data_IF_953159044670
#
_entry.id   IF_953159044670
#
_cell.length_a   1.000
_cell.length_b   1.000
_cell.length_c   1.000
_cell.angle_alpha   90.00
_cell.angle_beta   90.00
_cell.angle_gamma   90.00
#
_symmetry.space_group_name_H-M   'P 1'
#
loop_
_entity.id
_entity.type
_entity.pdbx_description
1 polymer ?
#
# COMPACT_ATOMS: atom_id res chain seq x y z
N UNK A 1 -12.23 1.81 67.64
CA UNK A 1 -11.56 0.50 66.97
C UNK A 1 -10.30 0.89 66.86
N UNK A 2 -9.40 0.67 67.04
CA UNK A 2 -7.57 0.66 66.80
C UNK A 2 -7.27 -0.02 65.82
N UNK A 3 -7.08 0.45 64.42
CA UNK A 3 -6.58 -0.30 63.72
C UNK A 3 -5.19 -1.04 63.74
N UNK A 4 -4.46 -2.51 64.04
CA UNK A 4 -3.22 -2.87 64.78
C UNK A 4 -2.76 -3.10 63.52
N UNK A 5 -0.79 -2.15 63.41
CA UNK A 5 0.09 -2.05 62.98
C UNK A 5 0.04 -3.90 62.41
N UNK A 6 -0.43 -4.98 62.88
CA UNK A 6 0.33 -6.16 62.04
C UNK A 6 -0.26 -6.57 61.28
N UNK A 7 -1.08 -5.72 60.43
CA UNK A 7 -1.80 -5.94 59.29
C UNK A 7 -1.37 -5.18 57.81
N UNK A 8 -0.48 -4.29 58.24
CA UNK A 8 0.11 -3.53 57.19
C UNK A 8 1.70 -4.06 56.42
N UNK A 9 2.11 -5.04 57.06
CA UNK A 9 3.29 -6.01 56.72
C UNK A 9 2.94 -7.04 55.75
N UNK A 10 1.55 -7.77 55.79
CA UNK A 10 1.54 -8.83 54.75
C UNK A 10 1.17 -8.34 53.69
N UNK A 11 1.01 -7.19 53.27
CA UNK A 11 1.02 -6.63 51.58
C UNK A 11 2.06 -6.22 50.82
N UNK A 12 3.37 -6.52 51.34
CA UNK A 12 3.73 -5.38 50.85
C UNK A 12 5.42 -7.17 50.54
N UNK A 13 5.16 -8.43 50.56
CA UNK A 13 5.98 -9.35 50.07
C UNK A 13 5.68 -9.52 48.58
N UNK A 14 4.42 -9.15 47.95
CA UNK A 14 4.41 -9.86 46.53
C UNK A 14 4.36 -8.66 44.99
N UNK A 15 5.59 -7.96 45.94
CA UNK A 15 5.74 -6.83 44.40
C UNK A 15 7.30 -7.08 44.46
N UNK A 16 8.21 -8.36 44.58
CA UNK A 16 9.21 -8.31 44.16
C UNK A 16 10.03 -9.08 43.25
N UNK A 17 9.19 -9.78 42.03
CA UNK A 17 9.55 -10.92 41.14
C UNK A 17 9.17 -10.29 39.96
N UNK A 18 8.71 -8.92 39.74
CA UNK A 18 8.95 -7.90 38.33
C UNK A 18 10.08 -7.58 37.71
N UNK A 19 11.43 -8.63 37.83
CA UNK A 19 12.37 -7.54 37.43
C UNK A 19 13.31 -8.79 36.77
N UNK A 20 12.77 -9.14 35.74
CA UNK A 20 13.61 -9.49 34.50
C UNK A 20 12.63 -9.63 33.06
N UNK A 21 12.81 -8.48 32.85
CA UNK A 21 12.09 -8.43 31.86
C UNK A 21 13.53 -8.24 30.66
N UNK A 22 14.15 -9.11 29.97
CA UNK A 22 14.57 -9.36 28.53
C UNK A 22 15.61 -7.57 28.52
N UNK A 23 16.44 -7.20 28.69
CA UNK A 23 16.89 -5.61 28.32
C UNK A 23 16.99 -5.55 26.90
N UNK A 24 15.78 -5.72 26.15
CA UNK A 24 15.79 -5.43 24.51
C UNK A 24 17.16 -4.02 24.66
N UNK A 25 17.82 -4.70 23.97
CA UNK A 25 19.13 -4.03 23.60
C UNK A 25 18.61 -2.77 22.69
N UNK A 26 18.67 -1.57 23.31
CA UNK A 26 18.47 -0.13 22.62
C UNK A 26 19.60 -0.38 21.59
N UNK A 27 19.14 -0.64 20.21
CA UNK A 27 20.25 -0.07 19.39
C UNK A 27 20.55 1.58 19.61
N UNK A 28 21.57 2.23 19.42
CA UNK A 28 21.87 3.42 19.99
C UNK A 28 21.22 3.77 18.98
N UNK A 29 20.82 4.85 19.62
CA UNK A 29 19.79 6.09 19.16
C UNK A 29 19.97 7.04 18.69
N UNK A 30 21.54 6.64 18.22
CA UNK A 30 22.74 7.71 17.71
C UNK A 30 23.00 7.32 15.89
N UNK A 31 22.47 5.96 15.94
CA UNK A 31 22.42 5.97 14.52
C UNK A 31 21.46 6.20 13.37
N UNK A 32 22.41 7.14 12.50
CA UNK A 32 20.93 7.67 11.25
C UNK A 32 21.26 6.67 9.92
N UNK A 33 20.82 6.14 9.33
CA UNK A 33 20.61 5.63 8.43
C UNK A 33 20.44 6.63 7.41
N UNK A 34 21.61 6.54 5.91
CA UNK A 34 21.47 7.15 5.10
C UNK A 34 20.01 7.09 4.20
N UNK A 35 19.20 8.39 3.78
CA UNK A 35 18.41 7.79 3.48
C UNK A 35 18.26 8.43 2.05
N UNK A 36 17.68 8.32 0.90
CA UNK A 36 16.67 8.80 -0.18
C UNK A 36 15.24 8.30 -0.39
N UNK A 37 15.09 9.43 -0.99
CA UNK A 37 13.42 9.54 -1.60
C UNK A 37 13.34 9.78 -3.11
N UNK A 38 12.26 8.81 -3.70
CA UNK A 38 12.16 8.96 -5.09
C UNK A 38 10.75 8.85 -5.03
N UNK A 39 10.61 9.79 -5.82
CA UNK A 39 9.18 10.53 -5.76
C UNK A 39 9.19 11.67 -4.82
N UNK A 40 9.36 12.57 -4.72
CA UNK A 40 9.21 13.78 -3.82
C UNK A 40 8.00 14.48 -4.13
N UNK A 41 7.25 14.08 -4.58
CA UNK A 41 5.40 14.48 -4.69
C UNK A 41 4.49 14.39 -3.16
N UNK A 42 3.55 14.58 -3.20
CA UNK A 42 2.55 15.12 -2.27
C UNK A 42 2.67 14.21 -0.61
N UNK A 43 2.72 12.59 -1.74
CA UNK A 43 2.63 11.25 -0.80
C UNK A 43 4.05 11.01 -0.48
N UNK A 44 5.21 11.09 -1.05
CA UNK A 44 6.77 10.73 -1.08
C UNK A 44 7.34 11.41 0.50
N UNK A 45 6.80 12.99 0.33
CA UNK A 45 7.05 13.60 1.24
C UNK A 45 6.07 13.36 2.44
N UNK A 46 4.47 13.45 3.04
CA UNK A 46 4.32 12.29 3.55
C UNK A 46 5.02 11.47 4.60
N UNK A 47 5.49 10.15 3.38
CA UNK A 47 6.31 9.16 4.39
C UNK A 47 7.54 9.73 4.77
N UNK A 48 8.45 10.46 4.30
CA UNK A 48 9.51 11.47 4.52
C UNK A 48 9.48 12.05 6.01
N UNK A 49 8.26 12.71 5.81
CA UNK A 49 7.93 13.18 7.62
C UNK A 49 7.81 12.77 8.52
N UNK A 50 7.16 11.33 7.98
CA UNK A 50 6.75 10.40 9.36
C UNK A 50 7.89 9.54 9.83
N UNK A 51 9.36 9.35 8.72
CA UNK A 51 10.72 9.08 8.70
C UNK A 51 10.96 9.89 9.79
N UNK A 52 11.02 11.16 9.28
CA UNK A 52 12.16 11.99 10.15
C UNK A 52 11.53 11.61 11.75
N UNK A 53 10.14 11.78 11.75
CA UNK A 53 9.68 12.03 13.30
C UNK A 53 10.02 10.72 13.84
N UNK A 54 10.05 9.61 13.16
CA UNK A 54 10.14 8.41 14.04
C UNK A 54 11.64 8.13 14.47
N UNK A 55 12.50 8.97 14.18
CA UNK A 55 13.91 9.26 14.11
C UNK A 55 14.77 8.36 13.13
N UNK A 56 16.39 8.01 13.45
CA UNK A 56 17.23 7.36 12.58
C UNK A 56 17.46 7.68 11.39
N UNK A 57 16.80 8.66 10.85
CA UNK A 57 17.00 9.54 9.64
C UNK A 57 17.90 10.39 8.90
N UNK A 58 18.45 10.28 8.30
CA UNK A 58 19.36 10.94 7.61
C UNK A 58 19.13 11.26 6.13
N UNK A 59 18.94 12.44 5.50
CA UNK A 59 18.32 12.62 3.76
C UNK A 59 19.03 13.13 3.34
N UNK A 60 19.66 12.08 2.31
CA UNK A 60 20.99 12.61 1.65
C UNK A 60 21.01 12.98 0.48
N UNK A 61 19.66 12.21 -0.32
CA UNK A 61 19.64 12.48 -1.77
C UNK A 61 17.88 12.09 -1.53
N UNK A 62 17.40 13.08 -2.71
CA UNK A 62 16.46 13.09 -3.11
C UNK A 62 15.90 13.12 -5.06
N UNK A 63 15.51 12.71 -5.69
CA UNK A 63 15.05 12.25 -7.03
C UNK A 63 13.79 12.48 -7.13
N UNK A 64 13.00 13.10 -8.59
CA UNK A 64 11.85 13.38 -9.19
C UNK A 64 12.10 14.07 -10.20
N UNK A 65 11.05 13.85 -11.52
CA UNK A 65 11.68 14.07 -12.58
C UNK A 65 10.72 15.82 -12.90
N UNK A 66 10.11 16.22 -11.48
CA UNK A 66 9.68 17.72 -11.59
C UNK A 66 11.01 18.43 -10.76
N UNK A 67 11.22 19.21 -11.47
CA UNK A 67 12.46 20.10 -10.67
C UNK A 67 11.85 20.76 -9.54
N UNK A 68 10.44 21.55 -9.74
CA UNK A 68 10.22 22.31 -8.56
C UNK A 68 9.82 21.34 -7.27
N UNK A 69 9.22 20.34 -7.81
CA UNK A 69 9.14 19.27 -6.68
C UNK A 69 10.11 19.13 -5.67
N UNK A 70 11.27 18.45 -6.73
CA UNK A 70 12.80 18.05 -6.05
C UNK A 70 13.09 19.77 -5.31
N UNK A 71 13.48 20.96 -5.52
CA UNK A 71 13.29 22.65 -5.11
C UNK A 71 12.67 22.52 -3.55
N UNK A 72 11.82 22.09 -3.59
CA UNK A 72 10.16 22.43 -2.64
C UNK A 72 10.30 21.46 -1.36
N UNK A 73 11.04 19.76 -2.01
CA UNK A 73 11.87 18.87 -0.81
C UNK A 73 12.83 19.08 -0.42
N UNK A 74 14.04 19.94 -1.47
CA UNK A 74 15.32 19.96 -0.36
C UNK A 74 14.88 20.95 0.48
N UNK A 75 14.40 22.34 0.48
CA UNK A 75 14.09 23.26 0.93
C UNK A 75 12.77 22.52 2.40
N UNK A 76 12.26 22.08 2.61
CA UNK A 76 11.15 21.39 3.16
C UNK A 76 12.26 20.38 4.21
N UNK A 77 13.10 19.83 3.62
CA UNK A 77 14.14 18.71 4.10
C UNK A 77 15.01 19.41 5.49
N UNK A 78 15.86 20.43 4.87
CA UNK A 78 16.65 21.24 5.32
C UNK A 78 16.03 21.91 6.07
N UNK A 79 14.69 22.57 6.16
CA UNK A 79 13.73 23.78 7.24
C UNK A 79 13.83 22.19 8.32
N UNK A 80 12.96 21.08 7.92
CA UNK A 80 12.86 20.03 9.26
C UNK A 80 13.69 19.56 9.98
N UNK A 81 14.95 19.07 9.44
CA UNK A 81 16.06 18.59 10.66
C UNK A 81 16.90 19.15 10.15
N UNK A 82 17.71 20.18 9.26
CA UNK A 82 19.35 20.93 9.00
C UNK A 82 19.50 19.72 8.04
N UNK A 83 19.69 18.96 7.02
CA UNK A 83 19.91 18.08 6.22
C UNK A 83 19.82 18.50 4.89
N UNK A 84 21.11 18.79 4.12
CA UNK A 84 21.42 19.44 2.77
C UNK A 84 20.94 17.98 1.58
N UNK A 85 20.41 17.09 1.34
CA UNK A 85 20.64 16.45 0.40
C UNK A 85 20.93 16.79 -0.68
N UNK A 86 21.75 16.06 -1.86
CA UNK A 86 21.40 16.26 -3.15
C UNK A 86 20.57 15.57 -4.12
N UNK A 87 19.99 16.45 -5.42
CA UNK A 87 18.71 16.27 -6.26
C UNK A 87 19.09 15.98 -7.25
N UNK A 88 18.24 15.12 -7.33
CA UNK A 88 18.79 14.24 -8.95
C UNK A 88 17.29 14.00 -9.96
N UNK A 89 17.65 14.28 -10.98
CA UNK A 89 16.48 13.49 -11.77
C UNK A 89 16.39 12.63 -12.33
N UNK A 90 17.50 11.50 -12.51
CA UNK A 90 17.55 10.36 -12.56
C UNK A 90 17.76 9.36 -11.29
N UNK A 91 17.07 8.36 -10.87
CA UNK A 91 17.83 7.40 -9.85
C UNK A 91 18.90 6.63 -10.35
N UNK A 92 19.08 6.17 -11.09
CA UNK A 92 20.13 5.72 -11.82
C UNK A 92 21.50 6.37 -11.27
N UNK A 93 21.67 7.48 -11.60
CA UNK A 93 22.87 8.47 -11.38
C UNK A 93 22.68 8.58 -9.86
N UNK A 94 21.58 8.79 -8.96
CA UNK A 94 21.86 8.54 -7.19
C UNK A 94 22.53 7.33 -7.18
N UNK A 95 21.93 6.50 -7.70
CA UNK A 95 22.85 5.06 -6.87
C UNK A 95 24.03 4.88 -7.58
N UNK A 96 24.25 5.36 -8.38
CA UNK A 96 25.86 5.36 -8.79
C UNK A 96 26.81 6.36 -7.57
N UNK A 97 26.41 7.42 -7.41
CA UNK A 97 26.35 8.20 -7.05
C UNK A 97 26.68 8.58 -5.04
N UNK A 98 25.44 7.86 -4.63
CA UNK A 98 25.64 7.94 -3.28
C UNK A 98 24.95 6.60 -2.87
N UNK A 99 26.13 6.68 -1.59
CA UNK A 99 25.88 4.89 -0.95
C UNK A 99 24.74 5.62 -0.01
N UNK A 100 23.40 4.86 0.02
CA UNK A 100 22.19 4.68 0.09
C UNK A 100 21.58 3.14 1.06
N UNK A 101 21.62 3.68 2.13
CA UNK A 101 21.13 2.64 3.24
C UNK A 101 20.14 2.16 3.38
N UNK A 102 19.04 3.50 3.05
CA UNK A 102 17.68 3.21 3.13
C UNK A 102 16.90 4.16 1.89
N UNK A 103 15.82 3.25 1.15
CA UNK A 103 15.66 4.11 0.03
C UNK A 103 13.64 3.72 -0.10
N UNK A 104 13.40 4.99 0.02
CA UNK A 104 11.89 5.50 -0.26
C UNK A 104 11.20 5.60 -1.74
N UNK A 105 10.51 4.55 -1.44
CA UNK A 105 10.10 5.01 -3.18
C UNK A 105 8.89 5.28 -3.14
N UNK A 106 8.41 6.51 -3.43
CA UNK A 106 6.88 7.13 -3.45
C UNK A 106 6.77 7.26 -5.00
N UNK A 107 7.55 7.00 -5.93
CA UNK A 107 6.85 7.12 -7.40
C UNK A 107 5.49 6.70 -7.90
N UNK A 108 4.77 7.04 -9.23
CA UNK A 108 3.60 5.88 -9.60
C UNK A 108 3.74 4.87 -10.17
N UNK A 109 3.00 3.79 -9.76
CA UNK A 109 3.08 2.17 -9.65
C UNK A 109 3.87 1.97 -10.89
N UNK A 110 3.86 2.69 -12.29
CA UNK A 110 4.83 2.11 -13.06
C UNK A 110 6.21 2.16 -13.00
N UNK A 111 6.93 2.94 -12.09
CA UNK A 111 8.17 3.21 -11.73
C UNK A 111 8.46 2.03 -10.76
N UNK A 112 7.57 1.65 -9.72
CA UNK A 112 8.02 0.50 -8.78
C UNK A 112 9.13 -0.26 -8.99
N UNK A 113 8.85 -1.29 -9.79
CA UNK A 113 9.65 -2.27 -9.90
C UNK A 113 10.72 -1.86 -10.59
N UNK A 114 11.36 -1.05 -11.11
CA UNK A 114 12.81 -0.72 -11.77
C UNK A 114 13.79 0.10 -10.38
N UNK A 115 12.75 1.04 -9.55
CA UNK A 115 13.34 1.87 -8.46
C UNK A 115 14.01 0.88 -7.42
N UNK A 116 12.90 -0.11 -7.21
CA UNK A 116 13.20 -0.81 -5.81
C UNK A 116 14.12 -1.85 -6.42
N UNK A 117 14.31 -2.37 -7.89
CA UNK A 117 15.04 -3.44 -8.01
C UNK A 117 16.39 -2.33 -8.14
N UNK A 118 17.05 -1.84 -8.23
CA UNK A 118 18.19 -0.83 -8.65
C UNK A 118 18.57 -0.61 -7.36
N UNK A 119 17.41 0.18 -6.19
CA UNK A 119 17.92 0.38 -5.17
C UNK A 119 18.17 -1.01 -3.91
N UNK A 120 17.68 -2.31 -4.34
CA UNK A 120 18.10 -3.63 -3.75
C UNK A 120 19.66 -4.02 -3.95
N UNK A 121 19.92 -3.72 -5.12
CA UNK A 121 20.89 -4.51 -6.17
C UNK A 121 21.83 -3.29 -5.81
N UNK A 122 21.90 -2.07 -5.71
CA UNK A 122 22.26 -1.00 -5.02
C UNK A 122 23.09 -1.36 -3.21
N UNK A 123 22.31 -2.53 -2.64
CA UNK A 123 22.51 -2.43 -1.42
C UNK A 123 21.41 -2.12 -0.52
N UNK A 124 20.67 -1.43 -0.87
CA UNK A 124 19.41 -0.52 0.03
C UNK A 124 18.38 -1.36 0.56
N UNK A 125 17.70 -1.36 2.06
CA UNK A 125 16.72 -1.45 2.33
C UNK A 125 15.67 -0.52 1.95
N UNK A 126 14.58 -1.19 1.55
CA UNK A 126 13.36 -0.20 0.91
C UNK A 126 12.27 -0.46 1.39
N UNK A 127 11.68 0.75 1.38
CA UNK A 127 10.54 1.33 2.03
C UNK A 127 9.71 2.18 0.74
N UNK A 128 8.65 0.84 -0.03
CA UNK A 128 8.11 1.10 -1.02
C UNK A 128 6.55 0.90 -0.60
N UNK A 129 6.10 2.10 -1.79
CA UNK A 129 4.42 2.35 -1.40
C UNK A 129 3.19 1.17 -1.93
N UNK A 130 2.94 1.05 -2.01
CA UNK A 130 1.83 -0.01 -2.68
C UNK A 130 0.98 0.63 -4.07
N UNK A 131 0.48 -0.01 -4.70
CA UNK A 131 0.98 -2.03 -5.30
C UNK A 131 2.48 -1.81 -5.07
N UNK A 132 2.96 -3.29 -4.81
CA UNK A 132 4.61 -3.56 -5.46
C UNK A 132 4.89 -3.17 -6.89
N UNK A 133 3.76 -3.55 -7.88
CA UNK A 133 4.35 -3.44 -9.01
C UNK A 133 3.20 -2.99 -9.97
N UNK A 134 3.22 -2.83 -11.17
CA UNK A 134 1.92 -2.24 -12.06
C UNK A 134 1.70 -3.92 -12.97
N UNK A 135 2.31 -4.39 -12.48
CA UNK A 135 1.94 -6.16 -13.34
C UNK A 135 2.17 -7.41 -12.23
N UNK A 136 2.09 -8.08 -12.19
CA UNK A 136 2.32 -9.75 -11.16
C UNK A 136 3.82 -9.82 -11.36
N UNK A 137 4.17 -9.98 -12.80
CA UNK A 137 5.28 -10.27 -12.97
C UNK A 137 6.79 -8.85 -12.16
N UNK A 138 5.82 -7.82 -12.43
CA UNK A 138 7.03 -6.95 -11.85
C UNK A 138 7.40 -7.09 -10.61
N UNK A 139 6.15 -7.85 -9.54
CA UNK A 139 5.89 -7.60 -8.38
C UNK A 139 6.83 -8.59 -7.83
N UNK A 140 6.87 -9.84 -8.68
CA UNK A 140 7.45 -10.90 -8.74
C UNK A 140 8.89 -11.23 -8.58
N UNK A 141 9.24 -10.37 -9.57
CA UNK A 141 10.80 -9.54 -10.13
C UNK A 141 11.14 -8.74 -8.77
N UNK A 142 10.46 -7.85 -7.88
CA UNK A 142 10.40 -7.42 -6.99
C UNK A 142 11.03 -8.47 -5.56
N UNK A 143 10.33 -9.28 -5.78
CA UNK A 143 10.08 -9.85 -4.34
C UNK A 143 11.16 -11.20 -4.28
N UNK A 144 11.91 -12.02 -5.96
CA UNK A 144 12.79 -12.31 -6.34
C UNK A 144 14.24 -11.99 -5.46
N UNK A 145 13.91 -10.44 -6.06
CA UNK A 145 15.58 -9.63 -6.23
C UNK A 145 15.73 -9.66 -4.46
N UNK A 146 14.66 -9.42 -3.83
CA UNK A 146 15.02 -8.92 -2.22
C UNK A 146 14.88 -10.24 -1.58
N UNK A 147 14.90 -11.54 -1.71
CA UNK A 147 14.91 -12.51 -1.67
C UNK A 147 16.78 -12.74 -1.88
N UNK A 148 16.78 -12.58 -3.30
CA UNK A 148 18.76 -12.85 -3.28
C UNK A 148 19.15 -11.84 -2.64
N UNK A 149 19.09 -10.92 -2.08
CA UNK A 149 19.73 -9.90 -1.90
C UNK A 149 19.60 -9.46 -0.28
N UNK A 150 18.74 -10.21 0.31
CA UNK A 150 18.54 -10.49 1.54
C UNK A 150 18.41 -8.99 2.34
N UNK A 151 17.76 -8.02 1.62
CA UNK A 151 17.63 -6.83 2.08
C UNK A 151 16.06 -6.47 2.58
N UNK A 152 15.63 -6.20 3.25
CA UNK A 152 14.36 -5.51 4.41
C UNK A 152 13.83 -4.72 3.14
N UNK A 153 12.80 -5.67 3.15
CA UNK A 153 11.49 -4.25 2.25
C UNK A 153 10.64 -4.56 3.05
N UNK A 154 9.72 -2.93 3.03
CA UNK A 154 8.41 -2.65 3.98
C UNK A 154 7.68 -1.75 3.10
N UNK A 155 6.29 -2.35 2.72
CA UNK A 155 6.03 -2.16 1.89
C UNK A 155 4.38 -0.98 2.30
N UNK A 156 3.71 0.11 1.97
CA UNK A 156 3.20 0.96 2.49
C UNK A 156 1.81 0.75 2.96
N UNK A 157 1.50 -0.69 3.18
CA UNK A 157 0.38 -1.33 3.62
C UNK A 157 0.52 -0.77 5.34
N UNK A 158 0.35 0.63 5.70
CA UNK A 158 0.13 1.36 7.30
C UNK A 158 -0.83 1.10 7.85
N UNK A 159 -2.00 0.18 7.43
CA UNK A 159 -3.01 -0.15 8.08
C UNK A 159 -2.79 -1.53 9.38
N UNK A 160 -1.92 -2.32 8.33
CA UNK A 160 -1.16 -3.54 9.56
C UNK A 160 -0.90 -3.33 10.88
N UNK A 161 -0.10 -2.10 11.05
CA UNK A 161 0.26 -1.64 11.86
C UNK A 161 -0.77 -0.29 12.90
N UNK A 162 -1.70 -0.39 12.66
CA UNK A 162 -2.70 0.75 13.14
C UNK A 162 -3.64 0.35 14.58
N UNK A 163 -3.50 0.61 15.63
CA UNK A 163 -4.30 -0.30 16.79
C UNK A 163 -5.38 -0.41 16.62
N UNK A 164 -5.89 0.38 16.11
CA UNK A 164 -7.89 -0.54 15.31
C UNK A 164 -7.96 -1.10 14.89
N UNK A 165 -7.17 -1.26 13.81
CA UNK A 165 -6.86 -2.23 12.80
C UNK A 165 -6.15 -3.42 13.64
N UNK A 166 -5.16 -3.47 14.18
CA UNK A 166 -4.90 -4.78 15.50
C UNK A 166 -5.68 -5.15 16.30
N UNK A 167 -6.49 -4.32 16.80
CA UNK A 167 -7.37 -4.85 17.79
C UNK A 167 -8.89 -5.40 17.43
N UNK A 168 -9.21 -4.84 15.66
CA UNK A 168 -10.32 -5.26 15.42
C UNK A 168 -10.13 -6.71 14.29
N UNK A 169 -8.05 -6.73 13.98
CA UNK A 169 -8.15 -8.16 13.96
C UNK A 169 -8.18 -9.24 14.71
N UNK A 170 -7.35 -9.01 16.01
CA UNK A 170 -7.49 -9.82 17.07
C UNK A 170 -8.56 -9.83 17.09
N UNK A 171 -9.96 -9.25 17.60
CA UNK A 171 -11.71 -9.60 17.62
C UNK A 171 -11.85 -10.80 16.53
N UNK A 172 -11.69 -10.14 15.44
CA UNK A 172 -11.85 -11.48 14.70
C UNK A 172 -11.79 -12.64 13.80
N UNK A 173 -9.78 -12.71 14.25
CA UNK A 173 -8.78 -13.95 14.47
C UNK A 173 -9.88 -14.57 16.12
N UNK A 174 -10.03 -14.11 17.00
CA UNK A 174 -10.61 -14.85 18.51
C UNK A 174 -11.81 -15.18 17.75
N UNK A 175 -12.66 -15.35 16.74
CA UNK A 175 -13.54 -15.98 16.21
C UNK A 175 -14.91 -14.40 16.88
N UNK A 176 -14.27 -13.76 17.41
CA UNK A 176 -15.70 -12.47 17.60
C UNK A 176 -16.44 -12.28 16.97
N UNK A 177 -16.89 -12.52 15.68
CA UNK A 177 -17.73 -12.24 14.53
C UNK A 177 -18.12 -13.96 14.40
N UNK A 178 -17.59 -15.15 14.36
CA UNK A 178 -17.95 -16.70 14.48
C UNK A 178 -17.43 -16.55 13.18
N UNK A 179 -18.00 -18.05 12.43
CA UNK A 179 -17.75 -18.69 11.34
C UNK A 179 -17.75 -17.68 10.38
N UNK A 180 -17.20 -17.22 9.37
CA UNK A 180 -17.32 -15.82 8.42
C UNK A 180 -17.17 -16.46 7.10
N UNK A 181 -18.35 -16.78 6.41
CA UNK A 181 -18.62 -16.59 5.44
C UNK A 181 -18.72 -16.22 4.13
N UNK A 182 -18.20 -14.33 4.17
CA UNK A 182 -19.01 -13.31 3.29
C UNK A 182 -17.78 -12.34 3.67
N UNK A 183 -16.60 -12.08 2.93
CA UNK A 183 -15.73 -10.67 3.18
C UNK A 183 -16.52 -9.51 1.97
N UNK A 184 -17.07 -7.90 2.81
CA UNK A 184 -17.17 -7.38 1.58
C UNK A 184 -16.31 -6.22 1.90
N UNK A 185 -15.29 -5.54 0.75
CA UNK A 185 -14.40 -4.20 0.87
C UNK A 185 -14.99 -3.56 -0.42
N UNK A 186 -14.97 -1.93 0.29
CA UNK A 186 -15.30 -1.01 -0.47
C UNK A 186 -15.04 0.20 -0.56
N UNK A 187 -15.08 1.05 -2.00
CA UNK A 187 -14.75 2.46 -1.81
C UNK A 187 -15.87 3.03 -2.74
N UNK A 188 -16.54 4.38 -2.03
CA UNK A 188 -17.91 4.80 -3.07
C UNK A 188 -17.12 6.20 -3.03
N UNK A 189 -17.08 6.64 -3.84
CA UNK A 189 -17.06 8.36 -4.04
C UNK A 189 -18.06 9.02 -4.99
N UNK A 190 -18.17 10.11 -5.07
CA UNK A 190 -19.02 10.97 -5.68
C UNK A 190 -18.27 11.26 -6.97
N UNK A 191 -19.36 11.32 -8.17
CA UNK A 191 -18.51 11.95 -9.36
C UNK A 191 -19.75 11.48 -10.43
N UNK A 192 -19.20 12.13 -11.61
CA UNK A 192 -20.31 11.91 -12.73
C UNK A 192 -19.64 11.67 -14.10
N UNK A 193 -20.21 12.27 -15.81
CA UNK A 193 -19.68 12.25 -16.30
C UNK A 193 -18.41 13.40 -16.63
N UNK A 194 -17.12 12.39 -17.45
CA UNK A 194 -16.16 12.96 -16.97
C UNK A 194 -16.19 14.01 -18.82
N UNK A 195 -15.67 15.00 -18.42
CA UNK A 195 -15.33 15.89 -19.82
C UNK A 195 -13.61 15.55 -20.21
N UNK A 196 -13.22 15.45 -21.43
CA UNK A 196 -12.34 15.43 -21.95
C UNK A 196 -11.42 16.79 -21.94
N UNK A 197 -10.17 16.09 -21.40
CA UNK A 197 -9.33 17.21 -20.84
C UNK A 197 -8.15 17.88 -22.37
N UNK A 198 -7.81 19.02 -22.78
CA UNK A 198 -7.11 19.13 -23.71
C UNK A 198 -5.50 19.06 -23.38
N UNK A 199 -4.76 18.34 -24.23
CA UNK A 199 -3.09 17.83 -24.01
C UNK A 199 -3.04 19.66 -24.42
N UNK A 200 -1.54 19.45 -23.78
CA UNK A 200 -0.69 20.55 -24.17
C UNK A 200 1.23 20.08 -23.28
N UNK A 201 1.63 20.79 -24.44
CA UNK A 201 3.20 20.67 -23.69
C UNK A 201 3.35 20.68 -21.97
N UNK A 202 4.39 19.64 -21.51
CA UNK A 202 4.17 19.54 -20.19
C UNK A 202 4.75 20.89 -20.05
N UNK A 203 5.10 21.17 -18.53
CA UNK A 203 5.45 22.23 -17.70
C UNK A 203 7.41 22.18 -18.06
N UNK A 204 7.85 23.45 -18.12
CA UNK A 204 9.48 23.37 -18.76
C UNK A 204 10.20 22.71 -17.39
N UNK A 205 9.68 22.24 -16.21
CA UNK A 205 10.57 22.07 -14.81
C UNK A 205 10.10 20.71 -15.05
N UNK A 206 9.25 19.89 -16.06
CA UNK A 206 8.82 18.00 -16.30
C UNK A 206 9.10 17.67 -17.22
N UNK A 207 10.27 16.60 -16.46
CA UNK A 207 10.85 15.75 -17.46
C UNK A 207 9.45 14.45 -17.74
N UNK A 208 8.74 14.97 -18.80
CA UNK A 208 7.89 14.14 -18.99
C UNK A 208 8.27 13.02 -19.95
N UNK A 209 8.95 13.01 -20.31
CA UNK A 209 9.98 11.35 -20.99
C UNK A 209 10.13 10.75 -20.06
N UNK A 210 10.61 11.09 -19.17
CA UNK A 210 11.32 10.18 -17.77
C UNK A 210 9.86 9.82 -17.00
N UNK A 211 8.84 10.86 -16.89
CA UNK A 211 7.93 10.58 -15.76
C UNK A 211 7.11 9.48 -16.40
N UNK A 212 6.98 8.96 -18.46
CA UNK A 212 6.27 8.50 -18.66
C UNK A 212 7.29 6.85 -18.59
N UNK A 213 8.42 6.98 -18.71
CA UNK A 213 9.44 5.68 -18.17
C UNK A 213 9.14 4.43 -19.08
N UNK A 214 8.60 3.46 -18.26
CA UNK A 214 8.76 2.14 -19.38
C UNK A 214 7.16 2.48 -19.61
N UNK A 215 6.48 3.03 -19.53
CA UNK A 215 4.97 3.19 -19.85
C UNK A 215 5.14 3.83 -21.72
N UNK A 216 4.00 3.32 -22.39
CA UNK A 216 3.72 4.21 -23.62
C UNK A 216 3.92 5.76 -23.55
N UNK A 217 5.20 5.77 -24.22
CA UNK A 217 4.91 7.84 -24.32
C UNK A 217 3.49 8.50 -25.05
N UNK A 218 2.72 9.26 -24.24
CA UNK A 218 1.75 9.49 -24.80
C UNK A 218 1.68 10.90 -24.64
N UNK A 219 1.20 12.26 -24.79
CA UNK A 219 0.61 13.48 -24.89
C UNK A 219 0.68 14.22 -23.20
N UNK A 220 1.20 15.17 -23.07
CA UNK A 220 1.10 15.80 -21.62
C UNK A 220 -0.59 15.93 -21.20
N UNK A 221 -0.86 15.60 -20.25
CA UNK A 221 -2.32 15.96 -19.41
C UNK A 221 -2.21 16.63 -18.18
N UNK A 222 -2.19 17.19 -17.94
CA UNK A 222 -2.58 18.12 -16.34
C UNK A 222 -3.35 17.57 -16.21
N UNK A 223 -4.40 16.41 -16.12
CA UNK A 223 -4.73 15.32 -14.99
C UNK A 223 -4.43 14.06 -15.32
N UNK A 224 -2.81 13.63 -15.36
CA UNK A 224 -1.94 12.57 -14.98
C UNK A 224 -1.51 13.22 -13.97
N UNK A 225 -0.76 14.35 -14.17
CA UNK A 225 0.35 14.75 -13.37
C UNK A 225 -0.50 16.06 -12.45
N UNK A 226 0.20 15.57 -11.41
CA UNK A 226 0.60 15.08 -10.85
C UNK A 226 0.41 13.90 -9.33
N UNK A 227 -0.55 13.96 -9.38
CA UNK A 227 -1.60 12.75 -8.82
C UNK A 227 -2.56 12.36 -9.39
N UNK A 228 -3.50 12.61 -10.92
CA UNK A 228 -4.30 11.75 -11.30
C UNK A 228 -3.93 10.69 -12.36
N UNK A 229 -2.57 10.10 -12.28
CA UNK A 229 -1.86 8.93 -13.12
C UNK A 229 -2.66 7.65 -12.32
N UNK A 230 -3.31 7.38 -11.09
CA UNK A 230 -4.23 6.81 -10.84
C UNK A 230 -5.35 6.22 -11.40
N UNK A 231 -5.66 6.96 -12.25
CA UNK A 231 -6.93 6.89 -13.29
C UNK A 231 -6.48 6.67 -14.43
N UNK A 232 -5.29 6.40 -14.84
CA UNK A 232 -4.56 6.06 -16.41
C UNK A 232 -3.87 4.50 -16.26
N UNK A 233 -4.55 3.63 -16.79
CA UNK A 233 -3.83 2.11 -17.37
C UNK A 233 -2.53 2.11 -17.65
N UNK A 234 -2.11 3.12 -18.33
CA UNK A 234 -0.60 2.96 -18.27
C UNK A 234 0.23 3.54 -17.48
N UNK A 235 -0.25 3.85 -16.51
CA UNK A 235 0.76 4.24 -14.93
C UNK A 235 0.30 3.71 -13.88
N UNK A 236 -0.92 3.47 -13.35
CA UNK A 236 -1.65 2.34 -12.47
C UNK A 236 -2.68 1.63 -12.87
N UNK A 237 -3.65 0.76 -11.60
CA UNK A 237 -4.51 -0.26 -12.05
C UNK A 237 -5.72 0.21 -11.55
N UNK A 238 -5.70 1.91 -11.41
CA UNK A 238 -7.07 2.14 -10.99
C UNK A 238 -7.80 2.23 -9.69
N UNK A 239 -8.72 2.45 -9.47
CA UNK A 239 -9.29 2.22 -7.88
C UNK A 239 -9.09 0.75 -6.85
N UNK A 240 -8.99 -0.46 -7.63
CA UNK A 240 -8.60 -1.85 -7.13
C UNK A 240 -7.18 -1.59 -6.94
N UNK A 241 -6.06 -1.21 -7.72
CA UNK A 241 -4.86 -1.24 -7.50
C UNK A 241 -5.03 -0.25 -6.50
N UNK A 242 -5.48 1.14 -6.09
CA UNK A 242 -4.85 2.55 -5.11
C UNK A 242 -5.39 1.57 -3.71
N UNK A 243 -7.16 1.72 -3.92
CA UNK A 243 -7.47 1.40 -2.86
C UNK A 243 -8.05 -0.17 -2.55
N UNK A 244 -8.27 -1.15 -3.33
CA UNK A 244 -8.55 -2.25 -3.27
C UNK A 244 -7.19 -2.65 -2.59
N UNK A 245 -6.07 -2.65 -2.97
CA UNK A 245 -4.86 -3.23 -2.23
C UNK A 245 -4.72 -3.39 -0.54
N UNK A 246 -5.27 -1.98 0.14
CA UNK A 246 -5.31 -1.59 1.27
C UNK A 246 -6.37 -3.05 2.01
N UNK A 247 -7.66 -3.00 1.22
CA UNK A 247 -8.49 -3.90 1.79
C UNK A 247 -8.26 -5.37 1.52
N UNK A 248 -7.73 -5.97 0.34
CA UNK A 248 -7.28 -6.81 0.38
C UNK A 248 -6.50 -7.53 1.20
N UNK A 249 -5.00 -6.58 1.31
CA UNK A 249 -4.29 -6.41 2.56
C UNK A 249 -5.11 -6.86 3.97
N UNK A 250 -6.20 -6.42 4.39
CA UNK A 250 -7.08 -6.71 5.69
C UNK A 250 -7.62 -8.02 5.59
N UNK A 251 -7.99 -8.64 4.51
CA UNK A 251 -8.25 -9.75 4.59
C UNK A 251 -7.83 -10.74 4.30
N UNK A 252 -6.74 -10.46 3.51
CA UNK A 252 -5.49 -11.18 3.58
C UNK A 252 -4.75 -11.56 5.32
N UNK A 253 -4.61 -11.19 5.90
CA UNK A 253 -4.20 -10.80 7.08
C UNK A 253 -5.40 -11.26 8.10
N UNK A 254 -6.73 -11.03 8.06
CA UNK A 254 -7.38 -12.18 8.86
C UNK A 254 -7.28 -13.58 8.22
N UNK A 255 -7.45 -14.28 7.16
CA UNK A 255 -7.73 -15.45 6.40
C UNK A 255 -6.02 -16.11 6.12
N UNK A 256 -5.06 -15.28 7.25
CA UNK A 256 -3.46 -16.36 7.09
C UNK A 256 -2.57 -15.84 5.99
N UNK A 257 -3.08 -15.42 5.09
CA UNK A 257 -2.59 -15.10 3.54
C UNK A 257 -3.04 -16.56 2.28
N UNK A 258 -4.18 -16.97 2.79
CA UNK A 258 -5.09 -17.71 1.60
C UNK A 258 -4.65 -16.98 0.62
N UNK A 259 -5.00 -18.39 -0.61
CA UNK A 259 -5.23 -17.76 -2.07
C UNK A 259 -6.02 -17.85 -2.30
N UNK A 260 -7.25 -17.18 -3.30
CA UNK A 260 -8.30 -17.82 -4.09
C UNK A 260 -7.97 -18.78 -4.63
N UNK A 261 -9.15 -19.60 -5.08
CA UNK A 261 -9.08 -20.46 -5.88
C UNK A 261 -9.73 -20.11 -7.31
N UNK A 262 -10.51 -19.07 -7.63
CA UNK A 262 -10.92 -18.05 -8.72
C UNK A 262 -11.32 -16.88 -8.54
N UNK A 263 -10.68 -15.92 -9.54
CA UNK A 263 -11.29 -14.41 -9.46
C UNK A 263 -12.16 -14.13 -10.49
N UNK A 264 -13.13 -13.56 -10.24
CA UNK A 264 -13.81 -12.70 -11.83
C UNK A 264 -14.43 -11.40 -11.02
N UNK A 265 -14.42 -10.71 -12.46
CA UNK A 265 -14.19 -9.31 -12.28
C UNK A 265 -15.17 -8.68 -13.84
N UNK A 266 -16.05 -7.64 -13.16
CA UNK A 266 -16.86 -7.08 -13.98
C UNK A 266 -16.58 -5.38 -13.67
N UNK A 267 -17.11 -5.10 -14.92
CA UNK A 267 -17.03 -2.99 -14.55
C UNK A 267 -16.64 -2.51 -16.32
N UNK A 268 -16.41 -1.31 -15.52
CA UNK A 268 -16.10 -0.35 -16.66
C UNK A 268 -16.14 1.28 -16.75
N UNK A 269 -16.77 2.04 -17.90
CA UNK A 269 -16.98 3.81 -17.65
C UNK A 269 -18.71 3.79 -17.78
N UNK A 270 -19.89 3.30 -16.88
CA UNK A 270 -20.93 3.47 -17.45
C UNK A 270 -21.41 4.63 -17.18
N UNK A 271 -20.90 5.26 -16.10
CA UNK A 271 -21.12 7.01 -15.92
C UNK A 271 -20.15 7.60 -16.25
N UNK A 272 -19.33 7.71 -16.53
CA UNK A 272 -17.48 8.78 -16.68
C UNK A 272 -17.88 8.64 -18.65
N UNK A 273 -18.97 7.48 -19.48
CA UNK A 273 -18.94 7.26 -20.46
C UNK A 273 -17.35 6.83 -20.57
N UNK A 274 -17.39 6.19 -22.28
CA UNK A 274 -15.77 6.00 -22.76
C UNK A 274 -14.95 6.86 -22.98
N UNK A 275 -13.60 6.01 -22.66
CA UNK A 275 -12.44 7.20 -22.64
C UNK A 275 -11.81 7.64 -23.89
N UNK A 276 -11.59 8.97 -23.93
CA UNK A 276 -10.94 9.36 -24.78
C UNK A 276 -9.13 9.84 -24.50
N UNK A 277 -8.24 8.96 -25.75
CA UNK A 277 -7.48 8.84 -25.46
C UNK A 277 -6.71 9.47 -27.04
N UNK A 278 -6.75 10.54 -26.97
CA UNK A 278 -5.76 11.08 -28.36
C UNK A 278 -4.96 12.01 -28.11
N UNK A 279 -4.37 12.90 -29.50
CA UNK A 279 -3.28 13.81 -29.68
C UNK A 279 -3.81 14.91 -29.23
N UNK A 280 -4.99 15.19 -29.11
CA UNK A 280 -5.74 16.38 -28.85
C UNK A 280 -6.11 16.61 -27.65
N UNK A 281 -6.80 15.28 -26.90
CA UNK A 281 -7.60 15.93 -25.51
C UNK A 281 -7.66 14.26 -25.19
N UNK A 282 -7.66 14.01 -23.41
CA UNK A 282 -7.37 12.69 -23.13
C UNK A 282 -8.88 12.51 -21.57
N UNK A 283 -9.80 11.67 -21.29
CA UNK A 283 -10.00 11.78 -20.02
C UNK A 283 -9.79 10.61 -19.40
N UNK A 284 -9.61 10.25 -18.07
CA UNK A 284 -8.88 8.97 -17.42
C UNK A 284 -9.33 7.58 -18.55
N UNK A 285 -8.98 6.64 -17.90
CA UNK A 285 -9.37 4.90 -18.66
C UNK A 285 -9.22 4.52 -17.60
N UNK A 286 -9.05 4.49 -16.41
CA UNK A 286 -9.68 3.03 -15.48
C UNK A 286 -11.15 3.26 -15.21
N UNK A 287 -11.87 2.10 -14.90
CA UNK A 287 -12.84 1.86 -14.76
C UNK A 287 -13.56 2.90 -13.28
N UNK A 288 -14.81 3.36 -13.74
CA UNK A 288 -15.36 4.01 -12.52
C UNK A 288 -16.63 3.44 -11.61
N UNK A 289 -16.50 2.29 -12.20
CA UNK A 289 -17.18 1.11 -11.16
C UNK A 289 -16.66 -0.45 -11.23
N UNK A 290 -15.75 -1.44 -11.02
CA UNK A 290 -15.57 -2.45 -10.73
C UNK A 290 -16.45 -3.25 -9.49
N UNK A 291 -17.06 -4.54 -10.23
CA UNK A 291 -16.82 -5.56 -9.11
C UNK A 291 -15.99 -7.09 -8.91
N UNK A 292 -15.62 -6.87 -8.22
CA UNK A 292 -14.76 -8.29 -7.88
C UNK A 292 -14.83 -9.05 -7.19
N UNK A 293 -14.99 -10.34 -7.20
CA UNK A 293 -14.91 -11.69 -6.68
C UNK A 293 -14.02 -12.46 -6.72
N UNK A 294 -13.64 -12.96 -5.27
CA UNK A 294 -12.53 -14.38 -5.06
C UNK A 294 -13.35 -15.17 -4.19
N UNK A 295 -12.92 -16.44 -4.95
CA UNK A 295 -13.54 -17.36 -4.27
C UNK A 295 -12.42 -18.34 -3.28
N UNK A 296 -12.74 -17.95 -2.26
CA UNK A 296 -11.74 -19.01 -1.17
C UNK A 296 -12.48 -20.73 -0.85
N UNK A 297 -11.74 -21.62 -0.68
CA UNK A 297 -11.96 -22.32 0.00
C UNK A 297 -13.06 -22.68 1.14
N UNK A 298 -13.08 -21.85 2.13
CA UNK A 298 -14.52 -21.57 3.18
C UNK A 298 -15.14 -20.36 2.55
N UNK A 299 -14.91 -19.19 2.15
CA UNK A 299 -15.48 -17.91 2.33
C UNK A 299 -15.25 -17.61 0.64
N UNK A 300 -16.20 -16.71 0.54
CA UNK A 300 -16.08 -15.47 -0.70
C UNK A 300 -15.95 -14.22 -0.08
N UNK A 301 -14.65 -13.19 -0.90
CA UNK A 301 -14.62 -12.41 -0.73
C UNK A 301 -15.36 -11.26 -2.10
N UNK A 302 -16.08 -9.63 -1.74
CA UNK A 302 -16.10 -9.07 -2.54
C UNK A 302 -15.54 -7.76 -2.87
N UNK A 303 -14.87 -7.29 -3.65
CA UNK A 303 -14.51 -5.89 -4.12
C UNK A 303 -15.18 -5.29 -4.71
N UNK A 304 -16.16 -3.96 -4.13
CA UNK A 304 -16.91 -3.06 -4.81
C UNK A 304 -16.23 -1.82 -4.70
N UNK A 305 -16.38 -0.98 -6.17
CA UNK A 305 -15.87 0.61 -6.28
C UNK A 305 -17.00 1.46 -7.02
N UNK A 306 -17.69 2.36 -7.20
CA UNK A 306 -17.71 3.46 -8.11
C UNK A 306 -17.68 4.72 -7.76
N UNK A 307 -17.29 5.57 -8.60
CA UNK A 307 -16.65 6.91 -8.67
C UNK A 307 -17.90 7.90 -8.79
N UNK A 308 -18.98 7.45 -8.81
CA UNK A 308 -20.53 7.80 -8.51
C UNK A 308 -21.59 7.19 -7.28
N UNK A 309 -22.47 8.16 -6.95
CA UNK A 309 -23.24 7.89 -5.96
C UNK A 309 -22.51 7.82 -4.64
N UNK A 310 -21.97 8.21 -4.30
CA UNK A 310 -21.54 8.14 -2.47
C UNK A 310 -22.92 7.61 -1.82
N UNK A 311 -21.97 6.81 -0.90
CA UNK A 311 -23.12 5.72 -0.39
C UNK A 311 -23.24 6.18 0.97
N UNK A 312 -24.52 7.07 0.94
CA UNK A 312 -25.49 7.69 1.85
C UNK A 312 -25.62 6.48 2.81
N UNK A 313 -26.53 5.75 1.96
CA UNK A 313 -27.98 4.77 2.47
C UNK A 313 -26.59 3.75 3.79
N UNK A 314 -25.65 3.22 3.40
CA UNK A 314 -24.82 2.36 4.18
C UNK A 314 -24.26 3.72 5.01
N UNK A 315 -24.20 4.56 4.86
CA UNK A 315 -23.16 5.47 5.95
C UNK A 315 -21.47 5.78 5.79
N UNK A 316 -21.04 4.56 5.03
CA UNK A 316 -19.53 4.59 4.87
C UNK A 316 -19.04 4.43 3.25
N UNK A 317 -18.08 5.28 3.32
CA UNK A 317 -17.98 5.58 1.70
C UNK A 317 -16.96 4.53 1.70
N UNK A 318 -16.46 4.03 2.34
CA UNK A 318 -14.67 2.72 2.67
C UNK A 318 -14.58 2.43 3.81
N UNK A 319 -14.44 0.81 3.52
CA UNK A 319 -14.07 -0.15 4.95
C UNK A 319 -14.87 -0.89 4.00
N UNK A 320 -14.56 -2.38 5.05
CA UNK A 320 -14.43 -3.55 4.62
C UNK A 320 -15.29 -4.29 5.56
N UNK A 321 -16.31 -5.20 5.53
CA UNK A 321 -17.19 -5.84 6.59
C UNK A 321 -17.10 -7.35 6.36
N UNK A 322 -16.82 -8.09 7.58
CA UNK A 322 -16.80 -9.75 7.84
C UNK A 322 -18.52 -9.75 8.44
N UNK A 323 -19.28 -10.54 7.44
CA UNK A 323 -20.13 -11.72 7.67
C UNK A 323 -20.23 -12.90 8.50
N UNK A 324 -19.69 -12.98 9.41
CA UNK A 324 -20.03 -14.48 10.46
C UNK A 324 -21.39 -14.56 10.66
N UNK A 325 -21.13 -15.69 11.48
CA UNK A 325 -22.43 -16.63 12.66
C UNK A 325 -23.20 -15.67 13.23
N UNK A 326 -22.34 -15.23 14.09
CA UNK A 326 -22.14 -14.55 15.42
C UNK A 326 -22.59 -12.78 14.82
N UNK A 327 -22.68 -12.47 13.73
CA UNK A 327 -22.99 -11.02 13.65
C UNK A 327 -21.62 -10.15 12.40
N UNK A 328 -22.20 -9.48 12.61
CA UNK A 328 -21.36 -8.68 11.08
C UNK A 328 -20.31 -7.99 11.88
N UNK A 329 -19.05 -7.89 11.19
CA UNK A 329 -17.96 -7.01 11.75
C UNK A 329 -17.68 -6.13 10.68
N UNK A 330 -17.64 -4.55 11.27
CA UNK A 330 -17.20 -3.52 9.75
C UNK A 330 -15.84 -3.22 10.67
N UNK A 331 -15.10 -3.20 9.28
CA UNK A 331 -13.76 -2.28 10.18
C UNK A 331 -13.69 -1.04 8.77
N UNK A 332 -13.66 0.30 9.85
CA UNK A 332 -13.20 1.29 8.98
C UNK A 332 -12.10 1.58 8.92
N UNK A 333 -11.95 2.89 7.92
CA UNK A 333 -10.38 3.51 7.84
C UNK A 333 -10.03 4.49 8.68
N UNK A 334 -10.89 5.32 9.13
CA UNK A 334 -10.79 6.50 10.06
C UNK A 334 -11.52 6.28 11.33
N UNK A 335 -12.80 5.86 11.95
CA UNK A 335 -13.81 5.42 12.44
C UNK A 335 -13.62 4.33 13.03
N UNK A 336 -12.53 3.78 13.08
CA UNK A 336 -12.50 2.43 14.50
C UNK A 336 -13.13 1.00 13.55
N UNK A 337 -13.68 0.43 14.57
CA UNK A 337 -14.05 -0.67 14.25
C UNK A 337 -15.35 -1.11 14.62
N UNK A 338 -16.33 -1.50 14.12
CA UNK A 338 -18.12 -2.09 15.02
C UNK A 338 -18.58 -3.29 14.60
N UNK A 339 -18.49 -3.89 15.81
CA UNK A 339 -19.52 -5.59 15.71
C UNK A 339 -20.99 -5.16 16.30
N UNK A 340 -21.42 -5.47 15.35
CA UNK A 340 -23.21 -5.64 15.00
C UNK A 340 -23.62 -7.75 15.37
N UNK A 341 -23.87 -7.65 16.87
CA UNK A 341 -24.58 -8.84 17.13
C UNK A 341 -25.75 -9.85 15.79
N UNK A 342 -25.84 -10.76 15.81
CA UNK A 342 -26.91 -11.51 15.33
C UNK A 342 -27.99 -11.30 16.17
N UNK A 343 -27.85 -11.69 17.50
CA UNK A 343 -28.96 -12.03 18.47
C UNK A 343 -28.82 -10.40 18.69
N UNK A 344 -30.15 -9.83 18.99
CA UNK A 344 -30.60 -8.43 19.18
C UNK A 344 -30.86 -8.44 20.80
N UNK A 345 -30.38 -8.72 21.39
CA UNK A 345 -30.25 -8.90 23.05
C UNK A 345 -28.76 -8.78 23.27
N UNK A 346 -27.50 -8.50 22.49
CA UNK A 346 -26.44 -8.08 22.53
C UNK A 346 -26.32 -6.78 22.03
N UNK A 347 -25.07 -6.11 22.88
CA UNK A 347 -25.16 -4.88 22.53
C UNK A 347 -24.14 -4.72 21.45
N UNK A 348 -24.00 -3.76 20.77
CA UNK A 348 -23.00 -3.37 19.66
C UNK A 348 -21.66 -3.29 20.07
N UNK A 349 -20.87 -3.54 19.85
CA UNK A 349 -19.32 -3.15 19.95
C UNK A 349 -18.75 -2.29 19.37
N UNK A 350 -18.28 -1.25 19.74
CA UNK A 350 -17.71 -0.62 18.83
C UNK A 350 -16.63 0.29 19.95
N UNK A 351 -15.10 0.20 18.98
CA UNK A 351 -13.93 1.05 19.28
C UNK A 351 -13.49 1.50 18.31
N UNK A 352 -13.60 3.35 18.97
CA UNK A 352 -12.94 4.32 18.44
C UNK A 352 -11.79 3.90 17.94
N UNK A 353 -11.16 4.92 16.78
CA UNK A 353 -9.69 4.82 16.10
C UNK A 353 -8.91 5.80 17.39
N UNK A 354 -7.63 4.80 17.45
CA UNK A 354 -6.94 5.67 18.57
C UNK A 354 -6.35 6.61 18.47
N UNK A 355 -5.98 6.87 16.76
CA UNK A 355 -5.07 7.89 16.11
C UNK A 355 -5.89 9.05 15.92
N UNK A 356 -5.73 10.07 15.93
CA UNK A 356 -6.28 10.98 15.12
C UNK A 356 -5.89 11.55 13.86
N UNK A 357 -4.43 11.47 13.38
CA UNK A 357 -4.34 11.31 12.44
C UNK A 357 -3.59 10.08 11.94
N UNK A 358 -4.28 9.36 11.62
CA UNK A 358 -4.30 7.75 11.34
C UNK A 358 -3.55 7.41 10.23
N UNK A 359 -3.47 7.87 9.25
CA UNK A 359 -2.28 7.89 7.69
C UNK A 359 -1.09 8.13 8.18
N UNK A 360 -1.00 9.46 8.80
CA UNK A 360 0.18 9.60 9.04
C UNK A 360 1.25 9.01 10.34
N UNK A 361 0.63 9.09 11.51
CA UNK A 361 0.68 8.00 12.51
C UNK A 361 1.09 6.82 12.39
N UNK A 362 0.28 6.34 11.71
CA UNK A 362 0.46 4.93 11.58
C UNK A 362 1.75 4.51 10.55
N UNK A 363 2.16 5.48 9.43
CA UNK A 363 3.30 5.57 8.85
C UNK A 363 4.69 5.98 9.74
N UNK A 364 4.41 6.23 10.97
CA UNK A 364 5.71 6.60 11.64
C UNK A 364 5.59 5.47 12.07
N UNK A 365 4.23 4.60 12.77
CA UNK A 365 4.61 3.07 13.27
C UNK A 365 5.20 2.16 12.47
N UNK A 366 4.95 2.51 10.95
CA UNK A 366 5.30 1.66 10.21
C UNK A 366 7.04 1.52 9.92
N UNK A 367 7.36 2.63 10.22
CA UNK A 367 8.79 3.11 9.70
C UNK A 367 9.34 2.92 10.77
N UNK A 368 9.09 2.80 12.08
CA UNK A 368 9.90 2.34 13.38
C UNK A 368 9.92 0.73 12.98
N UNK A 369 9.25 0.24 12.77
CA UNK A 369 8.70 -1.14 12.27
C UNK A 369 10.01 -1.60 11.92
N UNK A 370 9.42 -0.88 10.62
CA UNK A 370 10.50 -1.11 9.60
C UNK A 370 12.34 -1.10 10.03
N UNK A 371 12.29 0.30 10.70
CA UNK A 371 14.17 0.52 11.11
C UNK A 371 14.05 -1.34 12.40
N UNK A 372 13.50 -1.71 13.02
CA UNK A 372 13.19 -2.77 13.99
C UNK A 372 13.62 -4.21 13.13
N UNK A 373 12.73 -4.09 12.12
CA UNK A 373 13.39 -5.07 10.84
C UNK A 373 14.91 -4.94 10.59
N UNK A 374 15.42 -3.94 10.29
CA UNK A 374 16.84 -3.85 9.87
C UNK A 374 17.83 -4.34 11.01
N UNK A 375 17.55 -4.00 12.23
CA UNK A 375 18.34 -4.10 13.26
C UNK A 375 18.60 -5.65 13.31
N UNK A 376 17.24 -5.95 13.55
CA UNK A 376 16.89 -7.83 14.24
C UNK A 376 17.32 -8.41 13.28
N UNK A 377 17.34 -8.57 11.78
CA UNK A 377 16.79 -9.24 10.51
C UNK A 377 16.05 -10.29 10.55
N UNK A 378 14.45 -9.50 11.45
CA UNK A 378 13.30 -10.29 11.47
C UNK A 378 12.45 -9.41 9.78
N UNK A 379 11.52 -10.44 9.35
CA UNK A 379 10.59 -9.82 8.57
C UNK A 379 9.81 -8.51 9.29
N UNK A 380 9.46 -7.52 8.62
CA UNK A 380 8.57 -6.31 9.16
C UNK A 380 7.18 -6.87 8.74
N UNK A 381 6.39 -6.22 9.33
CA UNK A 381 4.85 -6.52 9.50
C UNK A 381 3.91 -6.67 8.23
N UNK A 382 4.79 -5.65 7.39
CA UNK A 382 3.95 -5.55 5.64
C UNK A 382 5.52 -5.63 4.84
N UNK A 383 5.85 -6.90 5.32
CA UNK A 383 7.39 -7.33 4.24
C UNK A 383 6.85 -7.27 3.06
N UNK A 384 7.88 -7.39 1.49
CA UNK A 384 7.61 -7.75 0.15
C UNK A 384 6.86 -8.90 -0.25
N UNK A 385 6.75 -9.94 0.85
CA UNK A 385 5.87 -11.01 0.53
C UNK A 385 4.10 -10.34 0.50
N UNK A 386 3.78 -10.08 1.90
CA UNK A 386 2.51 -9.10 2.28
C UNK A 386 2.14 -8.67 0.97
N UNK A 387 2.96 -7.53 0.42
CA UNK A 387 2.77 -6.75 -0.20
C UNK A 387 2.58 -6.92 -2.00
N UNK A 388 3.28 -8.37 -2.49
CA UNK A 388 3.07 -8.71 -3.27
C UNK A 388 1.69 -10.02 -3.37
N UNK A 389 1.25 -10.52 -2.40
CA UNK A 389 -0.23 -10.99 -2.54
C UNK A 389 -0.92 -10.31 -2.62
N UNK A 390 -1.20 -9.13 -1.86
CA UNK A 390 -2.18 -7.97 -1.24
C UNK A 390 -2.24 -7.21 -3.18
N UNK A 391 -0.88 -7.10 -3.90
CA UNK A 391 -0.94 -6.93 -4.83
C UNK A 391 -1.55 -7.57 -6.09
N UNK A 392 -1.06 -9.20 -5.96
CA UNK A 392 -1.57 -10.09 -7.12
C UNK A 392 -3.09 -10.45 -7.05
N UNK A 393 -3.75 -10.17 -5.58
CA UNK A 393 -5.19 -10.11 -5.70
C UNK A 393 -5.87 -8.76 -6.39
N UNK A 394 -5.10 -7.90 -6.72
CA UNK A 394 -5.82 -6.65 -7.25
C UNK A 394 -5.82 -6.43 -8.47
N UNK A 395 -4.42 -7.58 -8.75
CA UNK A 395 -4.12 -6.86 -10.31
C UNK A 395 -4.85 -8.87 -11.04
N UNK A 396 -5.53 -9.55 -10.42
CA UNK A 396 -5.83 -10.59 -10.83
C UNK A 396 -7.37 -10.06 -11.09
N UNK A 397 -8.09 -9.52 -10.38
CA UNK A 397 -9.24 -8.84 -10.71
C UNK A 397 -9.08 -7.72 -11.62
N UNK A 398 -8.23 -7.13 -12.23
CA UNK A 398 -8.13 -6.26 -12.81
C UNK A 398 -8.10 -6.92 -15.06
N UNK A 399 -7.19 -8.07 -14.37
CA UNK A 399 -6.80 -8.99 -15.35
C UNK A 399 -8.27 -9.72 -15.72
N UNK A 400 -8.84 -9.99 -14.77
CA UNK A 400 -10.35 -10.92 -15.23
C UNK A 400 -11.37 -10.16 -15.79
N UNK A 401 -11.41 -8.64 -15.41
CA UNK A 401 -12.59 -7.51 -15.63
C UNK A 401 -11.61 -7.58 -17.21
N UNK A 402 -10.21 -7.28 -17.76
CA UNK A 402 -9.82 -7.35 -19.06
C UNK A 402 -10.18 -7.98 -19.98
N UNK A 403 -10.01 -9.50 -19.25
CA UNK A 403 -10.17 -10.91 -20.09
C UNK A 403 -11.88 -11.05 -20.33
N UNK A 404 -12.46 -10.56 -19.72
CA UNK A 404 -14.26 -10.77 -19.55
C UNK A 404 -14.80 -12.15 -18.96
N UNK A 405 -13.94 -12.89 -18.22
CA UNK A 405 -14.26 -14.09 -17.68
C UNK A 405 -13.01 -14.56 -16.47
N UNK A 406 -13.40 -15.38 -15.88
CA UNK A 406 -12.94 -15.77 -14.57
C UNK A 406 -11.94 -16.54 -14.78
N UNK A 407 -10.67 -16.40 -13.67
CA UNK A 407 -9.06 -16.77 -13.77
C UNK A 407 -9.08 -17.96 -12.65
N UNK A 408 -8.46 -18.85 -12.54
CA UNK A 408 -8.10 -19.05 -11.59
C UNK A 408 -6.47 -19.23 -11.16
N UNK A 409 -6.39 -18.99 -10.25
CA UNK A 409 -4.94 -19.01 -9.76
C UNK A 409 -3.59 -19.86 -8.97
N UNK A 410 -2.71 -20.23 -9.84
CA UNK A 410 -2.00 -21.37 -8.66
C UNK A 410 -0.51 -20.12 -8.12
N UNK A 411 -0.85 -20.16 -6.84
CA UNK A 411 -0.06 -19.72 -5.82
C UNK A 411 1.12 -20.22 -5.82
N UNK A 412 1.08 -21.32 -5.88
CA UNK A 412 2.59 -21.41 -5.58
C UNK A 412 3.41 -21.46 -6.77
N UNK A 413 3.13 -21.89 -8.13
CA UNK A 413 3.59 -21.67 -9.31
C UNK A 413 3.67 -19.72 -9.87
N UNK A 414 2.46 -19.27 -9.06
CA UNK A 414 2.69 -17.81 -9.30
C UNK A 414 2.83 -17.30 -11.31
N UNK A 415 0.83 -18.40 -11.19
CA UNK A 415 0.70 -18.23 -12.38
C UNK A 415 -0.97 -18.67 -12.74
N UNK A 416 -1.78 -18.12 -13.54
CA UNK A 416 -3.04 -18.64 -14.00
C UNK A 416 -3.31 -20.10 -14.50
N UNK A 417 -4.23 -21.08 -14.44
CA UNK A 417 -4.16 -22.45 -14.27
C UNK A 417 -4.72 -22.56 -15.73
N UNK A 418 -4.40 -23.59 -16.66
CA UNK A 418 -4.76 -23.46 -18.06
C UNK A 418 -5.10 -22.21 -18.67
N UNK A 419 -4.30 -21.24 -18.83
CA UNK A 419 -4.85 -19.95 -19.76
C UNK A 419 -3.61 -18.95 -20.01
N UNK A 420 -2.64 -19.67 -21.25
CA UNK A 420 -1.43 -19.30 -21.79
C UNK A 420 -1.98 -17.36 -22.17
N UNK A 421 -3.11 -17.29 -22.96
CA UNK A 421 -3.43 -15.87 -23.02
C UNK A 421 -3.74 -14.79 -21.62
N UNK A 422 -3.83 -15.80 -21.04
CA UNK A 422 -3.94 -14.47 -19.03
C UNK A 422 -2.89 -14.80 -18.37
N UNK A 423 -1.72 -15.47 -18.83
CA UNK A 423 -0.72 -15.80 -18.46
C UNK A 423 0.73 -14.57 -19.10
N UNK A 424 0.13 -14.42 -20.27
CA UNK A 424 1.11 -13.77 -21.03
C UNK A 424 0.29 -11.87 -20.61
N UNK A 425 -0.38 -12.15 -19.82
CA UNK A 425 -1.03 -10.53 -19.31
C UNK A 425 -0.39 -10.38 -18.34
N UNK A 426 0.12 -11.63 -17.26
CA UNK A 426 1.01 -10.95 -16.34
C UNK A 426 1.79 -10.22 -16.30
N UNK A 427 3.01 -9.95 -17.77
CA UNK A 427 3.80 -8.95 -18.00
C UNK A 427 3.02 -7.52 -18.93
N UNK A 428 3.82 -6.67 -19.60
CA UNK A 428 3.40 -6.24 -20.06
C UNK A 428 4.93 -5.50 -20.70
N UNK A 429 5.04 -5.06 -21.96
CA UNK A 429 6.39 -4.37 -22.81
C UNK A 429 6.66 -3.37 -22.05
N UNK A 430 7.51 -2.86 -21.97
CA UNK A 430 7.92 -1.62 -21.64
C UNK A 430 8.69 -0.94 -23.14
N UNK A 431 8.45 0.56 -23.15
CA UNK A 431 9.41 1.71 -24.07
C UNK A 431 10.53 1.22 -23.73
N UNK A 432 11.23 1.09 -25.21
CA UNK A 432 12.65 1.18 -24.99
C UNK A 432 13.04 2.76 -24.37
N UNK A 433 14.07 3.16 -23.69
CA UNK A 433 14.98 2.09 -23.69
C UNK A 433 15.23 1.29 -22.29
N UNK A 434 13.57 1.09 -21.93
CA UNK A 434 13.41 1.15 -20.30
C UNK A 434 13.18 -1.03 -20.22
N UNK A 435 13.84 -1.84 -20.02
CA UNK A 435 14.23 -3.65 -19.96
C UNK A 435 13.04 -3.36 -18.88
N UNK A 436 12.25 -4.46 -19.05
CA UNK A 436 11.27 -5.84 -18.07
C UNK A 436 12.05 -5.94 -17.30
N UNK A 437 12.05 -6.23 -16.03
CA UNK A 437 12.64 -7.09 -15.10
C UNK A 437 12.25 -8.43 -15.28
N UNK A 438 13.56 -9.70 -15.11
CA UNK A 438 13.42 -10.79 -15.47
C UNK A 438 13.68 -11.29 -14.05
N UNK A 439 12.91 -12.49 -13.64
CA UNK A 439 12.97 -12.87 -12.27
C UNK A 439 14.14 -14.34 -12.81
N UNK A 440 15.39 -13.51 -12.02
CA UNK A 440 16.47 -14.74 -12.06
C UNK A 440 16.73 -15.35 -10.92
#
# INVERSE_FOLDING_TARGET
MSLNRRSFLATSAAAATLASAPKVHSASKDKKYRTALIGSGWWGMNILREALAAGQTKVVALCDVDSDKLELAAEEVNDLCGDQPKTYSDFRELFDKEEIEIAIIATPDHWHALNTITALKAGAHIFIEKPTGHTIGESQAMLAVADATKRVVQVGLHRRIGPHHVSGMDFLKQGGAGDIGLVKMFVHNRGGIETPTKNSPPPETLDWEMYCGPAPLRPYNRLIHPGGFRHYLDFANGILGDWGVHWLDQMLWWCDQQSPLSVHSVGGRPVRGEAVLNDLEQTSDAPDSQVATYQFETFTAIWEHRRFAGNGPEKSSVGCYFYGDKGTFHMGWRDGWTFYPDDPKKPVIHQDAELQEPDGHNIQLLWADFLKAIETGKKPVAGIEVGHQATTLSLLGMLSMKLGRSVRWDADQQRIIDDEAANALLRREYRAPWVYPEVT
#
